data_IF_590131465766
#
_entry.id   IF_590131465766
#
_cell.length_a   1.000
_cell.length_b   1.000
_cell.length_c   1.000
_cell.angle_alpha   90.00
_cell.angle_beta   90.00
_cell.angle_gamma   90.00
#
_symmetry.space_group_name_H-M   'P 1'
#
loop_
_entity.id
_entity.type
_entity.pdbx_description
1 polymer ?
#
# COMPACT_ATOMS: atom_id res chain seq x y z
N UNK A 1 -15.62 2.39 17.39
CA UNK A 1 -14.01 2.46 16.34
C UNK A 1 -14.89 3.16 15.19
N UNK A 2 -14.03 4.44 14.90
CA UNK A 2 -14.12 4.75 13.60
C UNK A 2 -13.56 4.37 12.26
N UNK A 3 -14.29 3.88 11.67
CA UNK A 3 -13.64 2.74 10.56
C UNK A 3 -12.98 3.67 8.74
N UNK A 4 -13.63 4.85 9.23
CA UNK A 4 -13.71 5.77 7.96
C UNK A 4 -12.44 6.56 8.27
N UNK A 5 -11.32 6.59 9.34
CA UNK A 5 -10.36 6.83 9.87
C UNK A 5 -9.48 6.35 9.03
N UNK A 6 -7.87 6.99 9.47
CA UNK A 6 -6.53 6.51 8.81
C UNK A 6 -6.36 5.17 9.57
N UNK A 7 -6.30 4.05 8.68
CA UNK A 7 -5.68 3.02 8.66
C UNK A 7 -4.46 2.99 8.53
N UNK A 8 -3.58 2.28 9.02
CA UNK A 8 -2.07 2.44 9.19
C UNK A 8 -1.43 0.69 8.74
N UNK A 9 -0.71 0.70 8.03
CA UNK A 9 0.15 -0.57 7.59
C UNK A 9 1.91 -0.23 7.46
N UNK A 10 2.40 -1.03 8.68
CA UNK A 10 3.54 -1.65 8.63
C UNK A 10 4.29 -2.67 7.93
N UNK A 11 5.22 -2.46 7.02
CA UNK A 11 5.75 -2.99 5.93
C UNK A 11 6.82 -3.84 6.61
N UNK A 12 8.14 -5.04 6.32
CA UNK A 12 8.68 -5.43 7.01
C UNK A 12 8.84 -6.27 5.41
N UNK A 13 10.17 -5.89 4.71
CA UNK A 13 10.45 -6.39 3.35
C UNK A 13 11.98 -6.84 3.78
N UNK A 14 12.08 -7.71 3.50
CA UNK A 14 13.16 -8.77 3.36
C UNK A 14 14.08 -9.38 2.41
N UNK A 15 15.18 -9.29 1.68
CA UNK A 15 16.19 -10.25 0.93
C UNK A 15 17.33 -10.87 1.41
N UNK A 16 17.70 -12.03 0.84
CA UNK A 16 18.94 -12.60 1.07
C UNK A 16 19.00 -13.76 0.42
N UNK A 17 20.28 -13.72 -0.81
CA UNK A 17 20.41 -14.18 -2.06
C UNK A 17 19.05 -14.02 -3.03
N UNK A 18 18.77 -15.94 -3.32
CA UNK A 18 17.22 -15.66 -3.99
C UNK A 18 16.11 -15.67 -3.18
N UNK A 19 16.22 -15.30 -1.78
CA UNK A 19 15.11 -15.75 -1.48
C UNK A 19 14.40 -14.02 -0.70
N UNK A 20 13.39 -13.80 -0.47
CA UNK A 20 12.16 -12.80 -0.80
C UNK A 20 11.22 -12.84 0.38
N UNK A 21 11.02 -11.72 1.40
CA UNK A 21 10.05 -11.72 1.95
C UNK A 21 9.46 -10.52 2.04
N UNK A 22 7.81 -10.38 2.49
CA UNK A 22 7.35 -9.31 2.69
C UNK A 22 6.61 -9.62 4.06
N UNK A 23 6.44 -9.33 4.76
CA UNK A 23 5.14 -9.18 6.16
C UNK A 23 4.78 -7.35 6.37
N UNK A 24 3.88 -7.80 6.40
CA UNK A 24 2.66 -6.67 6.71
C UNK A 24 1.51 -7.02 8.02
N UNK A 25 1.63 -5.77 9.13
CA UNK A 25 0.93 -5.43 10.34
C UNK A 25 0.23 -4.25 9.73
N UNK A 26 -1.23 -4.87 9.84
CA UNK A 26 -2.51 -3.68 9.89
C UNK A 26 -3.09 -2.96 11.13
N UNK A 27 -3.16 -2.18 11.16
CA UNK A 27 -3.54 -1.07 12.40
C UNK A 27 -4.82 -0.74 12.04
N UNK A 28 -6.19 -0.37 13.24
CA UNK A 28 -7.02 0.51 12.85
C UNK A 28 -6.90 2.35 13.21
N UNK A 29 -7.40 2.72 13.10
CA UNK A 29 -7.40 4.25 13.76
C UNK A 29 -6.94 4.56 14.85
N UNK A 30 -7.44 3.74 15.64
CA UNK A 30 -6.94 3.50 17.17
C UNK A 30 -5.60 3.33 17.35
N UNK A 31 -5.08 2.75 16.80
CA UNK A 31 -3.63 2.15 16.47
C UNK A 31 -3.73 0.54 17.49
N UNK A 32 -4.73 -0.05 17.21
CA UNK A 32 -5.10 -1.42 17.55
C UNK A 32 -4.69 -2.34 16.50
N UNK A 33 -4.09 -3.95 16.73
CA UNK A 33 -3.36 -4.26 15.61
C UNK A 33 -5.01 -4.99 14.94
N UNK A 34 -5.16 -4.80 13.48
CA UNK A 34 -6.00 -5.61 12.74
C UNK A 34 -5.80 -6.64 12.21
N UNK A 35 -4.97 -7.10 12.29
CA UNK A 35 -4.70 -8.53 10.74
C UNK A 35 -2.62 -8.23 10.55
N UNK A 36 -2.45 -9.32 10.07
CA UNK A 36 -1.24 -9.22 9.91
C UNK A 36 -1.23 -10.76 9.12
N UNK A 37 -0.34 -10.85 8.07
CA UNK A 37 0.26 -11.78 7.13
C UNK A 37 1.68 -11.69 6.55
N UNK A 38 2.09 -12.84 5.67
CA UNK A 38 3.43 -12.76 4.94
C UNK A 38 3.27 -13.68 4.03
N UNK A 39 4.22 -12.90 3.26
CA UNK A 39 4.46 -13.74 1.72
C UNK A 39 6.18 -14.18 1.60
N UNK A 40 6.56 -14.91 1.08
CA UNK A 40 7.80 -15.40 1.10
C UNK A 40 8.39 -16.16 0.19
N UNK A 41 8.93 -16.53 -0.55
CA UNK A 41 9.99 -17.10 -2.10
C UNK A 41 11.32 -17.16 -2.31
N UNK A 42 11.61 -17.77 -3.51
CA UNK A 42 12.80 -18.09 -3.90
C UNK A 42 12.62 -17.53 -5.20
N UNK A 43 13.44 -17.27 -6.17
CA UNK A 43 13.58 -16.25 -7.23
C UNK A 43 12.29 -15.41 -7.51
N UNK A 44 11.48 -14.68 -6.44
CA UNK A 44 9.99 -14.05 -6.79
C UNK A 44 10.56 -13.18 -7.39
N UNK A 45 9.28 -12.95 -8.92
CA UNK A 45 9.63 -11.55 -9.79
C UNK A 45 8.91 -10.37 -9.60
N UNK A 46 7.86 -11.14 -8.47
CA UNK A 46 6.48 -9.97 -7.85
C UNK A 46 5.88 -11.06 -6.79
N UNK A 47 5.66 -9.95 -5.81
CA UNK A 47 5.13 -10.83 -4.61
C UNK A 47 3.98 -10.32 -4.27
N UNK A 48 2.43 -11.06 -4.44
CA UNK A 48 1.20 -10.43 -4.16
C UNK A 48 0.63 -10.69 -3.12
N UNK A 49 0.01 -9.88 -2.46
CA UNK A 49 -1.07 -10.23 -0.93
C UNK A 49 -2.15 -9.23 -1.32
N UNK A 50 -3.06 -9.17 0.20
CA UNK A 50 -4.42 -9.23 0.29
C UNK A 50 -4.51 -8.28 1.53
N UNK A 51 -4.24 -7.03 1.91
CA UNK A 51 -4.53 -6.50 3.35
C UNK A 51 -5.89 -6.22 3.67
N UNK A 52 -5.92 -6.67 4.68
CA UNK A 52 -7.76 -6.55 5.17
C UNK A 52 -7.65 -6.78 6.65
N UNK A 53 -8.62 -6.31 7.36
CA UNK A 53 -8.66 -6.42 9.02
C UNK A 53 -9.11 -8.11 9.18
N UNK A 54 -9.16 -8.48 10.08
CA UNK A 54 -9.21 -10.37 10.28
C UNK A 54 -9.43 -9.70 11.86
N UNK A 55 -10.66 -11.07 12.07
CA UNK A 55 -10.78 -11.31 13.46
C UNK A 55 -11.62 -10.70 14.02
N UNK A 56 -12.59 -9.32 13.60
CA UNK A 56 -13.03 -8.11 14.09
C UNK A 56 -14.62 -8.06 13.97
N UNK A 57 -15.46 -7.61 14.67
CA UNK A 57 -16.74 -7.20 14.25
C UNK A 57 -16.59 -6.28 12.82
N UNK A 58 -18.07 -6.56 12.55
CA UNK A 58 -18.18 -5.51 10.74
C UNK A 58 -18.01 -3.95 11.15
N UNK A 59 -18.26 -3.25 12.14
CA UNK A 59 -17.90 -2.21 12.61
C UNK A 59 -17.10 -1.71 12.85
N UNK A 60 -15.93 -2.60 12.96
CA UNK A 60 -14.42 -2.09 13.49
C UNK A 60 -13.74 -2.81 12.27
N UNK A 61 -14.01 -3.24 11.04
CA UNK A 61 -13.36 -3.78 10.12
C UNK A 61 -13.13 -2.50 9.20
N UNK A 62 -12.01 -2.61 8.50
CA UNK A 62 -11.51 -1.70 7.39
C UNK A 62 -13.00 -1.77 6.31
N UNK A 63 -13.66 -0.81 5.84
CA UNK A 63 -14.10 -0.85 4.72
C UNK A 63 -13.84 -1.71 3.68
N UNK A 64 -12.84 -1.25 3.49
CA UNK A 64 -12.16 -2.15 1.64
C UNK A 64 -10.84 -2.88 2.23
N UNK A 65 -10.70 -3.81 1.44
CA UNK A 65 -9.13 -4.27 1.38
C UNK A 65 -8.56 -3.49 0.19
N UNK A 66 -6.43 -3.79 0.58
CA UNK A 66 -5.87 -3.70 -0.27
C UNK A 66 -4.98 -4.60 -0.96
N UNK A 67 -5.05 -4.54 -1.97
CA UNK A 67 -4.16 -5.29 -2.90
C UNK A 67 -2.68 -4.79 -2.84
N UNK A 68 -1.78 -5.37 -2.56
CA UNK A 68 -0.54 -5.32 -2.15
C UNK A 68 0.23 -6.24 -3.10
N UNK A 69 1.11 -5.31 -4.20
CA UNK A 69 2.50 -5.73 -5.19
C UNK A 69 3.59 -5.42 -5.18
N UNK A 70 4.72 -5.93 -4.88
CA UNK A 70 5.93 -5.54 -4.75
C UNK A 70 6.79 -6.17 -5.60
N UNK A 71 7.17 -5.28 -6.77
CA UNK A 71 7.75 -5.59 -7.86
C UNK A 71 9.09 -5.59 -8.07
N UNK A 72 10.10 -6.39 -8.52
CA UNK A 72 11.55 -7.01 -8.57
C UNK A 72 11.99 -6.90 -7.06
N UNK A 73 11.56 -7.45 -6.31
CA UNK A 73 12.03 -8.04 -4.56
C UNK A 73 13.58 -7.77 -4.75
N UNK A 74 14.36 -8.12 -5.53
CA UNK A 74 16.16 -8.83 -5.57
C UNK A 74 16.77 -7.55 -6.34
N UNK A 75 16.31 -7.00 -6.87
CA UNK A 75 16.79 -5.63 -7.50
C UNK A 75 16.31 -3.97 -6.21
N UNK A 76 17.13 -3.71 -5.15
CA UNK A 76 17.16 -2.54 -4.55
C UNK A 76 16.55 -1.42 -4.77
N UNK A 77 17.04 -1.29 -6.61
CA UNK A 77 17.17 -0.04 -6.78
C UNK A 77 15.96 -0.02 -8.05
N UNK A 78 15.09 -1.05 -8.13
CA UNK A 78 14.15 -1.29 -8.90
C UNK A 78 12.69 -1.60 -8.28
N UNK A 79 12.89 -1.89 -6.83
CA UNK A 79 11.98 -2.48 -6.09
C UNK A 79 11.20 -1.19 -5.83
N UNK A 80 9.66 -1.56 -5.96
CA UNK A 80 8.67 -0.66 -5.52
C UNK A 80 7.41 -1.63 -4.86
N UNK A 81 6.61 -0.93 -3.88
CA UNK A 81 5.37 -1.17 -3.54
C UNK A 81 4.32 -0.65 -4.17
N UNK A 82 3.41 -1.14 -4.75
CA UNK A 82 2.04 -0.42 -5.09
C UNK A 82 0.96 -0.88 -3.87
N UNK A 83 -0.58 -0.23 -3.84
CA UNK A 83 -1.09 -0.63 -2.85
C UNK A 83 -2.29 0.10 -3.57
N UNK A 84 -3.09 -1.03 -3.96
CA UNK A 84 -4.39 -0.52 -4.46
C UNK A 84 -5.49 -0.88 -4.10
N UNK A 85 -6.78 0.29 -3.72
CA UNK A 85 -7.70 0.32 -2.49
C UNK A 85 -8.80 -0.54 -3.35
N UNK A 86 -8.94 -1.61 -2.74
CA UNK A 86 -10.39 -2.73 -3.71
C UNK A 86 -11.89 -1.84 -3.34
N UNK A 87 -11.73 -0.34 -3.51
CA UNK A 87 -13.41 0.12 -3.76
C UNK A 87 -12.92 0.73 -4.75
N UNK A 88 -14.24 1.32 -5.46
CA UNK A 88 -14.21 2.43 -6.46
C UNK A 88 -14.82 3.49 -5.89
N UNK A 89 -13.84 4.63 -6.71
CA UNK A 89 -14.56 5.94 -5.98
C UNK A 89 -15.64 6.31 -7.02
N UNK A 90 -17.03 6.26 -5.51
CA UNK A 90 -18.19 6.77 -6.41
C UNK A 90 -18.33 7.76 -7.21
N UNK A 91 -19.10 7.26 -8.55
CA UNK A 91 -19.19 8.02 -9.98
C UNK A 91 -18.07 8.78 -10.80
N UNK A 92 -16.74 8.41 -10.20
CA UNK A 92 -15.71 8.65 -11.05
C UNK A 92 -15.40 7.56 -11.95
N UNK A 93 -15.37 8.13 -12.86
CA UNK A 93 -15.44 7.17 -14.12
C UNK A 93 -14.05 7.50 -15.14
N UNK A 94 -12.88 6.53 -15.25
CA UNK A 94 -12.27 6.56 -16.46
C UNK A 94 -12.86 6.96 -17.53
N UNK A 95 -12.33 7.44 -18.94
CA UNK A 95 -12.36 7.87 -20.02
C UNK A 95 -13.14 6.53 -20.76
N UNK A 96 -12.60 5.58 -21.07
CA UNK A 96 -13.18 4.47 -21.29
C UNK A 96 -14.32 3.94 -20.06
N UNK A 97 -15.11 4.18 -19.52
CA UNK A 97 -16.29 3.95 -18.69
C UNK A 97 -15.38 2.56 -17.67
N UNK A 98 -14.15 2.49 -17.57
CA UNK A 98 -13.52 1.49 -16.23
C UNK A 98 -14.12 2.28 -15.10
N UNK A 99 -14.36 2.21 -13.96
CA UNK A 99 -14.19 2.12 -12.64
C UNK A 99 -12.71 2.77 -12.36
N UNK A 100 -12.61 3.91 -11.09
CA UNK A 100 -11.09 4.20 -10.57
C UNK A 100 -11.55 4.02 -9.44
N UNK A 101 -10.19 3.48 -8.95
CA UNK A 101 -9.80 3.31 -7.76
C UNK A 101 -8.33 3.58 -7.36
N UNK A 102 -8.38 4.19 -5.78
CA UNK A 102 -7.19 4.25 -5.69
C UNK A 102 -6.05 3.84 -5.79
N UNK A 103 -4.84 4.73 -5.63
CA UNK A 103 -3.65 3.37 -5.39
C UNK A 103 -2.96 4.70 -4.83
N UNK A 104 -1.48 3.58 -4.16
CA UNK A 104 0.05 4.16 -4.39
C UNK A 104 1.06 3.65 -4.20
N UNK A 105 2.04 3.90 -4.79
CA UNK A 105 3.08 3.33 -5.00
C UNK A 105 4.36 3.99 -4.68
N UNK A 106 5.22 2.98 -3.92
CA UNK A 106 6.62 3.69 -3.02
C UNK A 106 7.68 4.53 -3.96
N UNK A 107 8.54 4.83 -3.69
CA UNK A 107 9.63 5.43 -4.47
C UNK A 107 10.62 4.21 -4.61
N UNK A 108 11.62 3.89 -5.23
CA UNK A 108 12.28 3.25 -5.39
C UNK A 108 13.67 3.21 -4.45
N UNK A 109 14.54 2.80 -4.08
CA UNK A 109 15.63 3.03 -3.25
C UNK A 109 16.36 3.99 -3.56
N UNK A 110 16.74 4.48 -5.07
CA UNK A 110 17.27 5.22 -5.93
C UNK A 110 16.75 6.80 -5.96
N UNK A 111 15.33 7.08 -5.38
CA UNK A 111 14.42 7.99 -6.44
C UNK A 111 14.25 7.97 -7.61
N UNK A 112 14.68 6.84 -8.42
CA UNK A 112 14.35 6.95 -9.53
C UNK A 112 12.99 6.83 -10.36
N UNK A 113 12.31 6.29 -9.84
CA UNK A 113 10.79 6.51 -9.48
C UNK A 113 10.55 6.95 -8.26
N UNK A 114 9.17 8.25 -8.81
CA UNK A 114 8.83 8.94 -7.76
C UNK A 114 7.34 8.35 -6.95
N UNK A 115 7.39 8.43 -5.87
CA UNK A 115 6.38 8.43 -5.03
C UNK A 115 4.82 8.52 -5.46
N UNK A 116 4.21 8.44 -5.89
CA UNK A 116 3.10 8.18 -6.72
C UNK A 116 1.61 8.07 -6.38
N UNK A 117 0.82 8.94 -5.81
CA UNK A 117 -0.50 8.99 -5.60
C UNK A 117 -1.51 9.15 -6.21
N UNK A 118 -3.10 8.40 -6.27
CA UNK A 118 -3.93 8.61 -7.30
C UNK A 118 -4.88 8.25 -6.29
N UNK A 119 -5.83 9.67 -5.81
CA UNK A 119 -7.12 9.64 -5.27
C UNK A 119 -8.41 9.50 -6.36
N UNK A 120 -8.42 8.91 -7.46
CA UNK A 120 -9.30 9.60 -8.68
C UNK A 120 -9.80 10.76 -8.94
N UNK A 121 -8.89 11.66 -8.56
CA UNK A 121 -9.18 13.26 -8.82
C UNK A 121 -9.15 13.65 -10.00
N UNK A 122 -8.47 13.49 -10.63
CA UNK A 122 -8.76 13.37 -12.75
C UNK A 122 -10.01 12.99 -13.43
N UNK A 123 -10.12 11.68 -12.83
CA UNK A 123 -11.56 11.08 -13.09
C UNK A 123 -12.62 11.79 -12.36
N UNK A 124 -12.45 12.06 -11.45
CA UNK A 124 -13.70 12.67 -10.79
C UNK A 124 -13.90 13.92 -11.45
N UNK A 125 -12.89 14.79 -11.79
CA UNK A 125 -12.85 16.26 -12.16
C UNK A 125 -13.36 16.49 -13.77
N UNK A 126 -13.26 15.59 -13.95
CA UNK A 126 -13.85 15.62 -15.91
C UNK A 126 -15.71 15.18 -15.83
N UNK A 127 -15.94 14.56 -14.83
CA UNK A 127 -17.49 14.37 -14.27
C UNK A 127 -17.73 15.27 -13.38
N UNK A 128 -17.32 16.76 -12.96
CA UNK A 128 -17.55 17.87 -12.46
C UNK A 128 -17.71 16.62 -10.76
N UNK A 129 -17.28 15.86 -10.23
CA UNK A 129 -17.51 15.50 -9.17
C UNK A 129 -16.36 15.79 -8.29
N UNK A 130 -16.19 15.53 -6.64
CA UNK A 130 -15.37 15.66 -6.47
C UNK A 130 -14.52 14.21 -5.42
N UNK A 131 -13.63 13.77 -5.55
CA UNK A 131 -13.19 12.62 -4.95
C UNK A 131 -13.50 12.44 -3.53
N UNK A 132 -13.94 11.46 -2.40
CA UNK A 132 -14.03 11.22 -1.20
C UNK A 132 -12.83 11.33 -0.11
N UNK A 133 -11.57 11.62 -0.89
CA UNK A 133 -10.06 11.41 -0.51
C UNK A 133 -9.64 12.26 -1.23
N UNK A 134 -8.72 13.00 -0.45
CA UNK A 134 -8.00 14.00 -0.55
C UNK A 134 -6.46 13.07 -1.13
N UNK A 135 -5.22 14.07 -1.41
CA UNK A 135 -3.60 12.87 -1.62
C UNK A 135 -3.45 12.68 -0.43
N UNK A 136 -3.39 13.38 0.14
CA UNK A 136 -2.95 13.03 1.75
C UNK A 136 -3.57 12.68 2.14
N UNK A 137 -4.37 11.38 2.18
CA UNK A 137 -5.30 10.68 2.66
C UNK A 137 -4.70 9.28 2.58
N UNK A 138 -3.76 9.21 1.45
CA UNK A 138 -3.13 8.44 1.40
C UNK A 138 -1.69 8.52 1.32
N UNK A 139 -0.92 7.84 2.32
CA UNK A 139 0.57 8.01 2.28
C UNK A 139 1.33 7.26 2.50
N UNK A 140 2.92 6.85 1.98
CA UNK A 140 3.75 6.59 2.79
C UNK A 140 4.85 6.87 3.27
N UNK A 141 5.98 6.27 4.34
CA UNK A 141 7.16 6.93 4.73
C UNK A 141 8.17 6.85 3.61
N UNK A 142 8.99 8.16 3.22
CA UNK A 142 9.61 8.31 2.37
C UNK A 142 10.65 7.49 2.51
N UNK A 143 11.70 7.37 2.21
CA UNK A 143 13.12 6.69 1.96
C UNK A 143 13.58 6.95 3.52
N UNK A 144 13.64 7.91 3.58
CA UNK A 144 14.58 8.78 4.38
C UNK A 144 14.07 8.57 6.04
N UNK A 145 12.53 8.45 6.31
CA UNK A 145 12.09 7.61 7.19
C UNK A 145 12.37 6.29 7.53
N UNK A 146 12.29 5.65 6.19
CA UNK A 146 12.11 4.08 6.20
C UNK A 146 13.61 3.52 6.56
N UNK A 147 13.49 2.15 7.75
CA UNK A 147 14.53 1.93 8.11
C UNK A 147 14.99 0.36 6.62
N UNK A 148 16.09 1.41 6.18
CA UNK A 148 17.10 0.68 5.13
C UNK A 148 17.90 -0.19 5.75
N UNK A 149 18.50 -1.22 5.53
CA UNK A 149 19.67 -1.98 6.15
C UNK A 149 20.14 -2.80 5.30
N UNK A 150 21.25 -2.56 4.74
CA UNK A 150 22.11 -3.18 3.36
C UNK A 150 22.69 -4.35 4.25
N UNK A 151 22.40 -5.87 4.51
CA UNK A 151 23.55 -6.84 4.35
C UNK A 151 24.58 -7.10 2.96
N UNK A 152 24.83 -8.20 3.59
CA UNK A 152 26.29 -9.12 2.65
C UNK A 152 25.66 -9.00 1.41
N UNK A 153 24.56 -10.35 1.04
CA UNK A 153 23.88 -10.36 -0.19
C UNK A 153 22.27 -10.00 -0.11
N UNK A 154 22.25 -8.92 0.11
CA UNK A 154 20.64 -8.77 0.65
C UNK A 154 20.34 -7.31 1.27
N UNK A 155 19.08 -7.14 1.47
CA UNK A 155 18.67 -5.78 2.06
C UNK A 155 17.20 -6.07 2.94
N UNK A 156 17.03 -5.32 4.08
CA UNK A 156 15.96 -5.24 4.77
C UNK A 156 15.45 -3.77 4.40
N UNK A 157 14.07 -3.66 4.65
CA UNK A 157 13.35 -2.28 4.61
C UNK A 157 12.21 -2.30 5.24
N UNK A 158 12.11 -1.79 6.22
CA UNK A 158 10.84 -1.43 7.22
C UNK A 158 10.24 -0.02 6.98
N UNK A 159 8.80 0.34 7.13
CA UNK A 159 8.14 1.16 6.49
C UNK A 159 6.74 1.50 6.81
N UNK A 160 5.49 2.39 7.31
CA UNK A 160 4.76 2.38 7.45
C UNK A 160 4.21 2.90 5.98
N UNK A 161 3.20 2.61 5.96
CA UNK A 161 1.69 3.65 4.74
C UNK A 161 0.31 3.65 5.73
N UNK A 162 -0.04 4.38 5.08
CA UNK A 162 -1.66 4.45 5.82
C UNK A 162 -2.83 4.95 4.28
N UNK A 163 -4.00 4.95 4.86
CA UNK A 163 -4.88 4.99 4.21
C UNK A 163 -6.32 5.68 4.84
N UNK A 164 -7.08 6.98 4.35
CA UNK A 164 -8.37 6.98 4.94
C UNK A 164 -9.41 5.76 4.61
N UNK A 165 -10.17 5.26 5.51
CA UNK A 165 -10.94 4.93 5.23
C UNK A 165 -12.84 5.78 4.34
N UNK A 166 -13.06 5.33 3.18
CA UNK A 166 -14.29 6.10 2.72
C UNK A 166 -15.35 5.06 2.78
#
# INVERSE_FOLDING_TARGET
MDKFGHWKVKINQYMFNDYSEVNWKLYDPNGNHAGEHNVHGNDMKEMKDYIKSVNRPLEHMMPFGVDMTVSNPHDVNKCVVNFSIKKDMPGCKRFNGGVCRPYMTTETFTESEFFMVSVCDLECGWLNLKSLLEPSDLWCQDLNDADWEQMANGWKRVFECGWKGF
#
